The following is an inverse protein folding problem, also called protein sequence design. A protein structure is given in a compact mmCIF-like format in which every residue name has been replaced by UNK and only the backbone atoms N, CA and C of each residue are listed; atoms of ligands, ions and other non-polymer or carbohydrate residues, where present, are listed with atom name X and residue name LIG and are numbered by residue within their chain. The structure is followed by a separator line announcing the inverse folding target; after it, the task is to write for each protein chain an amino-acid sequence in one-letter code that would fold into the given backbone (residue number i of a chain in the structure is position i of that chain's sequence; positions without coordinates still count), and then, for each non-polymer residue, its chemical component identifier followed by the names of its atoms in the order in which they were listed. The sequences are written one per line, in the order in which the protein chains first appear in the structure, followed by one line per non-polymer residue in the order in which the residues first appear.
data_IF_217076188363
#
_entry.id   IF_217076188363
#
_cell.length_a   1.000
_cell.length_b   1.000
_cell.length_c   1.000
_cell.angle_alpha   90.00
_cell.angle_beta   90.00
_cell.angle_gamma   90.00
#
_symmetry.space_group_name_H-M   'P 1'
#
loop_
_entity.id
_entity.type
_entity.pdbx_description
1 polymer ?
#
# COMPACT_ATOMS: atom_id res chain seq x y z
N UNK A 1 -17.34 -9.34 -22.77
CA UNK A 1 -18.31 -8.84 -21.96
C UNK A 1 -17.00 -9.33 -20.43
N UNK A 2 -16.89 -10.96 -19.92
CA UNK A 2 -16.41 -10.90 -19.06
C UNK A 2 -14.51 -11.00 -18.83
N UNK A 3 -13.71 -10.74 -19.79
CA UNK A 3 -12.23 -10.07 -19.64
C UNK A 3 -12.15 -8.31 -18.94
N UNK A 4 -13.02 -7.47 -19.78
CA UNK A 4 -12.89 -6.26 -19.65
C UNK A 4 -13.15 -5.97 -17.67
N UNK A 5 -14.53 -6.81 -17.58
CA UNK A 5 -14.66 -7.30 -16.31
C UNK A 5 -13.75 -7.69 -15.19
N UNK A 6 -12.80 -8.32 -15.61
CA UNK A 6 -11.71 -9.20 -15.11
C UNK A 6 -10.78 -8.22 -14.91
N UNK A 7 -10.21 -7.49 -15.89
CA UNK A 7 -9.15 -6.61 -15.98
C UNK A 7 -9.45 -5.30 -15.34
N UNK A 8 -10.44 -4.95 -15.48
CA UNK A 8 -10.98 -3.65 -14.38
C UNK A 8 -11.07 -4.22 -12.74
N UNK A 9 -11.54 -5.49 -12.57
CA UNK A 9 -11.69 -6.06 -11.25
C UNK A 9 -9.74 -6.04 -11.25
N UNK A 10 -9.27 -6.15 -11.91
CA UNK A 10 -8.16 -6.96 -11.50
C UNK A 10 -7.05 -5.24 -10.92
N UNK A 11 -7.39 -4.13 -11.66
CA UNK A 11 -7.00 -2.99 -11.41
C UNK A 11 -7.55 -2.07 -10.41
N UNK A 12 -8.81 -2.58 -9.92
CA UNK A 12 -9.71 -1.86 -8.71
C UNK A 12 -8.73 -2.93 -7.36
N UNK A 13 -8.33 -4.25 -7.83
CA UNK A 13 -8.10 -4.90 -6.43
C UNK A 13 -6.25 -4.52 -6.25
N UNK A 14 -5.88 -4.07 -7.58
CA UNK A 14 -4.26 -3.18 -7.03
C UNK A 14 -4.42 -2.19 -6.63
N UNK A 15 -5.29 -1.11 -6.65
CA UNK A 15 -5.30 0.08 -6.36
C UNK A 15 -5.72 -0.39 -4.39
N UNK A 16 -6.41 -0.99 -4.25
CA UNK A 16 -6.85 -1.65 -2.38
C UNK A 16 -5.41 -2.09 -2.55
N UNK A 17 -4.89 -2.82 -2.81
CA UNK A 17 -3.53 -4.01 -2.86
C UNK A 17 -2.13 -3.25 -2.50
N UNK A 18 -2.57 -1.70 -2.89
CA UNK A 18 -1.08 -0.86 -3.63
C UNK A 18 -1.01 0.47 -2.49
N UNK A 19 -1.88 1.03 -1.78
CA UNK A 19 -1.92 2.21 -0.98
C UNK A 19 -1.92 1.09 0.39
N UNK A 20 -1.14 0.80 1.02
CA UNK A 20 -1.22 0.49 2.34
C UNK A 20 -0.95 1.51 3.80
N UNK A 21 -1.47 1.47 4.61
CA UNK A 21 -1.63 1.96 6.08
C UNK A 21 -0.62 2.67 6.23
N UNK A 22 0.79 1.96 6.07
CA UNK A 22 2.13 2.57 6.04
C UNK A 22 2.65 3.75 4.75
N UNK A 23 1.90 4.04 3.70
CA UNK A 23 2.12 4.72 2.69
C UNK A 23 0.95 5.79 3.06
N UNK A 24 -0.51 5.76 3.87
CA UNK A 24 -1.21 6.74 3.94
C UNK A 24 -0.55 7.27 5.40
N UNK A 25 0.16 6.89 6.54
CA UNK A 25 0.17 7.06 7.30
C UNK A 25 1.77 8.62 7.25
N UNK A 26 2.86 7.77 6.52
CA UNK A 26 3.89 8.29 5.73
C UNK A 26 3.54 9.81 5.14
N UNK A 27 2.66 9.55 4.45
CA UNK A 27 2.81 10.70 3.03
C UNK A 27 2.04 11.37 3.98
N UNK A 28 0.98 11.33 4.60
CA UNK A 28 0.40 12.30 6.13
C UNK A 28 1.30 13.02 6.34
N UNK A 29 2.02 12.37 7.27
CA UNK A 29 3.28 13.22 8.42
C UNK A 29 3.90 14.31 7.22
N UNK A 30 4.51 13.44 6.48
CA UNK A 30 5.32 14.51 5.04
C UNK A 30 4.20 15.45 4.58
N UNK A 31 3.35 15.55 4.32
CA UNK A 31 2.45 16.17 4.01
C UNK A 31 1.92 17.52 5.36
N UNK A 32 2.34 17.22 6.24
CA UNK A 32 1.82 18.04 7.22
C UNK A 32 3.06 18.87 7.88
N UNK A 33 4.21 18.08 7.68
CA UNK A 33 5.40 18.63 7.65
C UNK A 33 5.96 19.69 6.46
N UNK A 34 5.77 19.40 5.32
CA UNK A 34 6.53 19.70 4.25
C UNK A 34 5.13 20.28 3.12
N UNK A 35 3.91 20.33 3.46
CA UNK A 35 3.40 20.38 2.62
C UNK A 35 3.02 20.02 0.95
N UNK A 36 3.37 20.71 0.06
CA UNK A 36 3.16 19.84 -0.97
C UNK A 36 4.67 19.75 -2.02
N UNK A 37 5.69 19.98 -1.24
CA UNK A 37 7.29 20.41 -1.86
C UNK A 37 7.41 19.26 -2.44
N UNK A 38 6.89 17.69 -1.57
CA UNK A 38 7.85 16.30 -1.25
C UNK A 38 7.01 16.12 -2.57
N UNK A 39 5.68 15.92 -2.72
CA UNK A 39 4.41 15.00 -3.63
C UNK A 39 4.87 14.75 -4.87
N UNK A 40 6.56 15.44 -5.65
CA UNK A 40 7.01 14.70 -6.81
C UNK A 40 8.23 13.44 -6.25
N UNK A 41 8.54 13.30 -5.11
CA UNK A 41 9.17 12.33 -4.71
C UNK A 41 7.83 10.88 -5.03
N UNK A 42 6.64 11.23 -4.31
CA UNK A 42 6.03 9.99 -4.33
C UNK A 42 5.51 9.41 -6.01
N UNK A 43 5.17 10.52 -7.01
CA UNK A 43 5.31 10.49 -8.19
C UNK A 43 6.36 8.93 -8.97
N UNK A 44 7.34 9.74 -8.48
CA UNK A 44 8.71 9.07 -8.89
C UNK A 44 8.83 7.83 -7.85
N UNK A 45 8.67 7.79 -7.23
CA UNK A 45 8.19 6.26 -6.36
C UNK A 45 7.49 5.40 -7.21
N UNK A 46 5.80 5.82 -7.32
CA UNK A 46 5.09 5.29 -8.35
C UNK A 46 5.44 4.72 -10.10
N UNK A 47 6.15 5.88 -10.49
CA UNK A 47 6.75 5.19 -11.58
C UNK A 47 7.84 4.00 -11.26
N UNK A 48 8.88 4.46 -10.48
CA UNK A 48 9.92 3.72 -10.30
C UNK A 48 9.22 2.11 -10.03
N UNK A 49 8.14 1.58 -8.96
CA UNK A 49 7.74 0.99 -8.80
C UNK A 49 6.64 0.00 -9.72
N UNK A 50 6.11 0.76 -10.54
CA UNK A 50 5.51 0.30 -12.26
C UNK A 50 6.81 -0.45 -12.84
N UNK A 51 7.21 0.13 -13.65
CA UNK A 51 8.23 -0.65 -13.97
C UNK A 51 8.94 -1.91 -13.16
N UNK A 52 9.45 -1.90 -12.04
CA UNK A 52 9.74 -2.91 -11.18
C UNK A 52 8.76 -4.03 -11.04
N UNK A 53 7.50 -3.78 -11.32
CA UNK A 53 6.33 -4.48 -11.37
C UNK A 53 6.06 -5.13 -12.82
N UNK A 54 6.27 -4.08 -13.37
CA UNK A 54 6.53 -4.44 -14.97
C UNK A 54 7.35 -5.83 -15.37
N UNK A 55 8.81 -5.23 -14.88
CA UNK A 55 9.76 -6.49 -14.92
C UNK A 55 9.38 -7.67 -14.40
N UNK A 56 8.82 -7.76 -13.22
CA UNK A 56 8.37 -8.89 -12.73
C UNK A 56 7.32 -10.09 -13.03
N UNK A 57 6.32 -8.75 -13.52
CA UNK A 57 5.64 -9.66 -14.25
C UNK A 57 5.88 -10.12 -15.31
N UNK A 58 6.61 -9.88 -16.50
CA UNK A 58 7.32 -10.17 -17.55
C UNK A 58 8.04 -11.62 -17.30
N UNK A 59 8.96 -11.77 -15.56
CA UNK A 59 9.45 -13.01 -15.80
C UNK A 59 8.46 -13.92 -15.15
N UNK A 60 7.84 -13.60 -14.75
CA UNK A 60 6.71 -14.80 -14.32
C UNK A 60 5.77 -15.28 -15.35
N UNK A 61 5.27 -14.34 -16.07
CA UNK A 61 4.61 -14.39 -17.30
C UNK A 61 5.62 -15.63 -18.53
N UNK A 62 6.98 -15.23 -18.89
CA UNK A 62 7.74 -15.69 -19.26
C UNK A 62 8.29 -17.10 -19.50
N UNK A 63 8.35 -17.19 -17.95
CA UNK A 63 8.62 -18.43 -17.35
C UNK A 63 7.88 -19.54 -16.88
N UNK A 64 6.79 -19.38 -16.42
CA UNK A 64 5.52 -20.09 -15.50
C UNK A 64 5.61 -20.08 -14.40
N UNK A 65 7.26 -19.58 -14.15
CA UNK A 65 7.36 -19.70 -12.36
C UNK A 65 7.41 -18.24 -11.84
N UNK A 66 7.45 -18.09 -9.80
CA UNK A 66 7.55 -16.92 -9.58
C UNK A 66 9.18 -16.68 -9.63
N UNK A 67 9.01 -15.60 -9.58
CA UNK A 67 10.54 -15.27 -9.78
C UNK A 67 11.51 -15.56 -8.56
N UNK A 68 10.81 -15.90 -7.21
CA UNK A 68 11.65 -16.50 -6.30
C UNK A 68 12.39 -18.06 -6.49
N UNK A 69 11.79 -19.07 -7.68
CA UNK A 69 11.92 -20.30 -8.33
C UNK A 69 13.42 -19.92 -9.28
N UNK A 70 12.90 -18.59 -9.98
CA UNK A 70 14.87 -18.45 -11.19
C UNK A 70 15.86 -18.11 -10.16
N UNK A 71 15.01 -17.15 -9.00
CA UNK A 71 16.70 -17.12 -8.43
C UNK A 71 17.50 -18.14 -7.80
N UNK A 72 16.60 -19.30 -6.93
CA UNK A 72 17.08 -20.27 -6.28
C UNK A 72 17.92 -21.04 -6.84
N UNK A 73 17.69 -21.21 -8.62
CA UNK A 73 17.90 -21.93 -9.30
C UNK A 73 19.39 -21.17 -9.92
N UNK A 74 19.26 -20.12 -10.60
CA UNK A 74 19.92 -19.44 -11.00
C UNK A 74 20.97 -19.01 -10.01
N UNK A 75 21.01 -18.36 -9.30
CA UNK A 75 22.04 -17.85 -7.62
C UNK A 75 22.11 -18.71 -7.00
N UNK A 76 21.72 -20.41 -6.82
CA UNK A 76 21.59 -21.06 -5.72
C UNK A 76 21.30 -21.04 -4.57
N UNK A 77 20.99 -22.60 -3.50
CA UNK A 77 20.18 -22.13 -2.49
C UNK A 77 20.12 -21.47 -1.30
N UNK A 78 21.39 -20.85 -1.23
CA UNK A 78 22.09 -19.56 -0.16
C UNK A 78 21.00 -18.32 -0.48
N UNK A 79 21.40 -17.77 -1.99
CA UNK A 79 20.88 -16.72 -1.94
C UNK A 79 19.17 -16.40 -2.10
N UNK A 80 19.00 -18.02 -2.40
CA UNK A 80 17.78 -18.60 -2.40
C UNK A 80 17.14 -17.99 -1.08
N UNK A 81 17.98 -18.76 -0.11
CA UNK A 81 17.30 -18.53 1.37
C UNK A 81 17.37 -16.87 1.90
N UNK A 82 18.28 -16.23 1.50
CA UNK A 82 18.69 -15.11 1.74
C UNK A 82 17.22 -14.08 1.75
N UNK A 83 16.84 -14.39 -0.02
CA UNK A 83 16.10 -13.80 -0.69
C UNK A 83 14.20 -13.92 0.30
N UNK A 84 14.00 -15.20 0.40
CA UNK A 84 13.11 -16.07 1.23
C UNK A 84 12.70 -14.84 2.18
N UNK A 85 14.13 -14.86 3.48
CA UNK A 85 13.90 -14.74 4.52
C UNK A 85 13.73 -13.00 4.56
N UNK A 86 14.33 -12.71 4.13
CA UNK A 86 14.28 -10.73 2.90
C UNK A 86 12.66 -10.55 2.86
N UNK A 87 12.15 -11.41 2.06
CA UNK A 87 10.66 -11.13 2.05
C UNK A 87 9.56 -11.43 2.98
N UNK A 88 9.88 -12.28 3.61
CA UNK A 88 9.22 -12.91 4.69
C UNK A 88 9.71 -11.58 5.73
N UNK A 89 10.49 -11.14 6.34
CA UNK A 89 10.77 -9.97 7.05
C UNK A 89 9.63 -8.80 6.60
N UNK A 90 10.11 -8.23 5.42
CA UNK A 90 9.20 -7.30 4.92
C UNK A 90 7.67 -7.48 4.72
N UNK A 91 7.30 -8.58 4.08
CA UNK A 91 5.75 -9.01 4.26
C UNK A 91 5.51 -8.99 6.05
N UNK A 92 5.64 -9.59 6.70
CA UNK A 92 5.80 -9.35 8.72
C UNK A 92 5.71 -7.86 8.60
N UNK A 93 6.83 -7.34 8.35
CA UNK A 93 6.78 -5.76 8.75
C UNK A 93 5.05 -5.07 8.26
N UNK A 94 4.89 -4.68 7.04
CA UNK A 94 4.14 -4.76 6.17
C UNK A 94 2.65 -5.55 6.86
N UNK A 95 2.72 -6.92 7.33
CA UNK A 95 1.34 -7.36 8.11
C UNK A 95 0.94 -6.61 9.80
N UNK A 96 1.96 -6.21 10.06
CA UNK A 96 2.18 -5.83 11.67
C UNK A 96 1.74 -4.02 11.42
N UNK A 97 2.14 -3.76 10.07
CA UNK A 97 1.18 -2.57 10.10
C UNK A 97 -0.16 -2.31 9.62
N UNK A 98 -0.31 -3.38 9.25
CA UNK A 98 -1.98 -3.20 8.48
C UNK A 98 -2.90 -3.70 9.60
N UNK A 99 -2.42 -4.08 10.32
CA UNK A 99 -3.07 -4.71 11.67
C UNK A 99 -3.60 -2.98 12.86
N UNK A 100 -1.64 -2.74 12.63
CA UNK A 100 -1.91 -1.90 13.53
C UNK A 100 -2.96 -0.38 12.92
N UNK A 101 -2.78 -0.38 11.84
CA UNK A 101 -3.92 1.01 10.96
C UNK A 101 -4.77 0.31 11.20
N UNK A 102 -5.75 -0.80 11.04
CA UNK A 102 -6.94 -1.39 11.82
C UNK A 102 -7.31 -0.98 13.21
N UNK A 103 -6.26 -1.42 14.11
CA UNK A 103 -6.29 -1.08 15.52
C UNK A 103 -6.83 0.71 15.92
N UNK A 104 -5.74 1.35 15.05
CA UNK A 104 -5.65 2.58 15.03
C UNK A 104 -7.09 3.22 14.94
N UNK A 105 -7.52 2.90 13.37
CA UNK A 105 -8.81 3.12 12.68
C UNK A 105 -10.17 3.11 13.76
N UNK A 106 -9.60 2.28 14.47
CA UNK A 106 -10.94 1.23 15.11
C UNK A 106 -10.44 2.13 16.66
N UNK A 107 -9.84 2.54 17.39
CA UNK A 107 -9.31 3.66 18.54
C UNK A 107 -10.01 5.04 18.04
N UNK A 108 -9.57 5.38 17.46
CA UNK A 108 -10.35 6.76 16.58
C UNK A 108 -11.79 6.77 16.16
N UNK A 109 -12.79 5.69 16.04
CA UNK A 109 -13.56 5.82 16.20
C UNK A 109 -14.50 5.00 17.44
N UNK A 110 -14.00 4.37 18.04
CA UNK A 110 -14.35 3.56 19.36
C UNK A 110 -13.61 4.21 20.93
N UNK A 111 -12.88 5.57 20.66
CA UNK A 111 -11.88 5.27 21.48
C UNK A 111 -11.86 4.55 22.81
N UNK A 112 -11.59 3.22 22.65
CA UNK A 112 -10.94 2.34 23.22
C UNK A 112 -9.55 1.97 22.88
N UNK A 113 -8.89 1.88 24.04
CA UNK A 113 -7.22 1.19 23.76
C UNK A 113 -6.83 0.51 22.90
N UNK A 114 -6.05 0.75 21.74
CA UNK A 114 -5.59 -0.04 20.53
C UNK A 114 -5.00 -1.47 21.04
N UNK A 115 -4.49 -1.19 22.65
CA UNK A 115 -3.71 -2.99 22.82
C UNK A 115 -4.65 -4.09 22.89
N UNK A 116 -6.01 -3.31 23.12
CA UNK A 116 -7.20 -3.93 23.58
C UNK A 116 -7.83 -4.65 22.28
N UNK A 117 -7.48 -3.92 21.07
CA UNK A 117 -8.39 -4.00 19.70
C UNK A 117 -7.26 -5.04 18.95
N UNK A 118 -5.90 -4.49 19.05
CA UNK A 118 -5.00 -5.89 18.10
C UNK A 118 -5.58 -7.33 18.08
N UNK A 119 -5.27 -7.98 19.69
CA UNK A 119 -5.85 -9.35 19.70
C UNK A 119 -7.06 -9.82 19.23
N UNK A 120 -7.85 -8.62 18.78
CA UNK A 120 -9.55 -8.90 18.38
C UNK A 120 -9.43 -9.07 17.11
N UNK A 121 -8.51 -8.39 16.65
CA UNK A 121 -8.40 -7.35 15.12
C UNK A 121 -7.38 -8.98 14.78
N UNK A 122 -6.42 -9.19 14.84
CA UNK A 122 -5.84 -10.53 14.75
C UNK A 122 -6.42 -11.51 14.81
N UNK A 123 -7.72 -11.51 15.92
CA UNK A 123 -8.23 -13.18 15.64
C UNK A 123 -9.60 -13.11 14.66
N UNK A 124 -9.74 -12.11 14.52
CA UNK A 124 -10.90 -11.80 13.08
C UNK A 124 -10.33 -11.97 11.71
N UNK A 125 -9.11 -11.34 11.60
CA UNK A 125 -8.47 -11.59 9.99
C UNK A 125 -7.89 -12.89 9.91
N UNK A 126 -7.31 -13.76 11.61
CA UNK A 126 -7.50 -15.25 11.50
C UNK A 126 -8.32 -15.99 10.68
N UNK A 127 -9.63 -15.37 11.27
CA UNK A 127 -10.95 -16.52 11.34
C UNK A 127 -11.27 -16.20 9.33
N UNK A 128 -11.52 -15.03 8.97
CA UNK A 128 -11.33 -14.95 7.86
C UNK A 128 -10.73 -15.28 6.89
N UNK A 129 -9.47 -15.30 7.30
CA UNK A 129 -8.52 -16.31 6.38
C UNK A 129 -8.30 -18.21 6.51
N UNK A 130 -9.25 -18.09 7.41
CA UNK A 130 -9.31 -19.47 7.73
C UNK A 130 -10.84 -20.00 6.67
N UNK A 131 -12.06 -19.08 6.92
CA UNK A 131 -13.11 -19.49 6.51
C UNK A 131 -13.15 -18.85 5.09
N UNK A 132 -12.26 -17.43 4.13
CA UNK A 132 -13.08 -17.19 3.54
C UNK A 132 -12.47 -17.96 2.19
N UNK A 133 -12.65 -17.81 0.74
CA UNK A 133 -12.63 -18.23 -0.51
C UNK A 133 -11.35 -17.07 -0.76
N UNK A 134 -10.24 -17.65 -1.58
CA UNK A 134 -9.96 -16.83 -1.95
C UNK A 134 -9.75 -15.71 -3.18
N UNK A 135 -11.47 -16.05 -4.03
CA UNK A 135 -11.94 -15.15 -5.06
C UNK A 135 -13.42 -14.13 -4.11
N UNK A 136 -13.37 -14.38 -2.91
CA UNK A 136 -14.08 -13.29 -2.34
C UNK A 136 -13.41 -12.40 -1.75
N UNK A 137 -12.26 -12.57 -1.16
CA UNK A 137 -10.87 -11.68 -0.86
C UNK A 137 -10.68 -10.81 -1.69
N UNK A 138 -10.31 -11.13 -3.24
CA UNK A 138 -9.62 -10.69 -4.21
C UNK A 138 -10.64 -9.59 -4.24
N UNK A 139 -12.00 -9.78 -4.53
CA UNK A 139 -12.96 -9.33 -4.84
C UNK A 139 -13.48 -7.98 -3.52
N UNK A 140 -14.14 -8.27 -2.80
CA UNK A 140 -14.24 -7.34 -1.38
C UNK A 140 -12.78 -6.65 -1.05
N UNK A 141 -11.72 -7.00 -0.90
CA UNK A 141 -10.52 -5.85 -0.48
C UNK A 141 -10.61 -5.21 -2.19
N UNK A 142 -10.53 -5.61 -3.04
CA UNK A 142 -10.42 -4.93 -4.17
C UNK A 142 -11.73 -3.67 -4.33
N UNK A 143 -12.84 -3.82 -4.18
CA UNK A 143 -13.89 -3.14 -3.75
C UNK A 143 -13.44 -1.80 -2.61
N UNK A 144 -13.34 -2.63 -1.48
CA UNK A 144 -12.80 -2.06 -0.28
C UNK A 144 -12.08 -0.80 -0.71
N UNK A 145 -10.77 -1.09 -1.54
CA UNK A 145 -10.01 -0.21 -1.74
C UNK A 145 -10.64 0.95 -2.55
N UNK A 146 -11.92 1.18 -3.36
CA UNK A 146 -12.60 2.03 -4.10
C UNK A 146 -12.96 3.10 -2.77
N UNK A 147 -12.93 2.72 -1.45
CA UNK A 147 -13.18 4.05 -0.18
C UNK A 147 -11.65 4.53 -0.44
N UNK A 148 -11.02 4.48 -0.66
CA UNK A 148 -9.89 6.00 -0.59
C UNK A 148 -10.40 6.93 -1.98
N UNK A 149 -11.50 6.86 -2.26
CA UNK A 149 -12.58 8.08 -3.02
C UNK A 149 -12.58 9.17 -1.63
N UNK A 150 -12.64 8.18 -0.61
CA UNK A 150 -13.01 9.86 0.22
C UNK A 150 -11.63 10.25 0.50
N UNK A 151 -10.71 10.17 0.37
CA UNK A 151 -9.64 11.22 0.32
C UNK A 151 -9.47 12.51 -1.25
N UNK A 152 -10.17 12.34 -1.94
CA UNK A 152 -10.49 12.82 -3.13
C UNK A 152 -11.44 13.96 -2.72
N UNK A 153 -12.70 12.98 -1.93
CA UNK A 153 -13.96 14.05 -1.37
C UNK A 153 -13.42 15.06 -0.21
N UNK A 154 -12.47 14.52 0.87
CA UNK A 154 -11.87 15.07 1.87
C UNK A 154 -11.25 16.73 1.16
N UNK A 155 -10.24 16.04 0.52
CA UNK A 155 -9.59 17.25 -0.11
C UNK A 155 -10.64 18.22 -1.27
N UNK A 156 -11.50 18.00 -1.36
CA UNK A 156 -12.34 19.18 -1.96
C UNK A 156 -13.26 19.89 -0.92
N UNK A 157 -13.50 19.10 0.08
CA UNK A 157 -14.54 19.05 0.99
C UNK A 157 -14.10 20.38 1.98
N UNK A 158 -12.21 20.17 1.66
CA UNK A 158 -11.17 21.36 3.21
C UNK A 158 -11.36 22.28 2.27
N UNK A 159 -11.75 22.47 1.19
CA UNK A 159 -11.44 23.77 -0.33
C UNK A 159 -10.35 24.65 0.05
N UNK A 160 -8.74 23.54 -0.04
CA UNK A 160 -7.88 24.20 -0.19
C UNK A 160 -7.50 25.25 -1.27
N UNK A 161 -6.72 26.00 -0.68
CA UNK A 161 -5.86 27.09 -2.01
C UNK A 161 -4.83 26.68 -3.10
N UNK A 162 -6.01 25.88 -4.05
CA UNK A 162 -5.19 25.23 -5.53
C UNK A 162 -4.37 26.22 -5.67
N UNK A 163 -4.09 27.09 -6.03
CA UNK A 163 -2.95 27.87 -6.46
C UNK A 163 -1.51 27.84 -5.88
N UNK A 164 -1.71 28.01 -4.22
CA UNK A 164 -0.81 27.59 -3.73
C UNK A 164 -0.81 26.27 -3.51
N UNK A 165 -1.10 25.36 -3.52
CA UNK A 165 -0.66 23.74 -3.17
C UNK A 165 -0.19 23.33 -4.76
N UNK A 166 -0.61 24.24 -6.08
CA UNK A 166 0.18 23.72 -7.11
C UNK A 166 1.48 24.94 -7.36
N UNK A 167 1.60 25.77 -6.65
CA UNK A 167 3.21 26.60 -6.08
C UNK A 167 3.68 25.72 -5.65
N UNK A 168 3.22 25.08 -4.16
CA UNK A 168 4.22 24.40 -3.55
C UNK A 168 4.64 22.62 -4.29
N UNK A 169 3.71 22.26 -5.51
CA UNK A 169 4.33 21.48 -5.80
C UNK A 169 5.07 21.48 -7.14
N UNK A 170 5.30 23.01 -7.82
CA UNK A 170 5.91 23.14 -8.58
C UNK A 170 7.45 23.68 -8.00
N UNK A 171 7.58 24.25 -6.96
CA UNK A 171 8.57 24.84 -6.16
C UNK A 171 9.30 23.45 -5.19
N UNK A 172 10.69 22.81 -5.94
CA UNK A 172 11.45 22.30 -5.30
C UNK A 172 11.95 22.88 -3.76
N UNK A 173 11.72 22.91 -3.24
CA UNK A 173 11.56 24.17 -1.98
C UNK A 173 11.81 23.15 -0.65
N UNK A 174 12.72 23.33 0.29
CA UNK A 174 12.53 22.53 1.64
C UNK A 174 11.68 23.23 2.31
N UNK A 175 10.27 23.23 2.96
CA UNK A 175 9.53 24.27 2.95
C UNK A 175 9.62 23.97 4.83
N UNK A 176 10.94 23.77 5.24
CA UNK A 176 11.01 23.79 6.70
C UNK A 176 11.90 24.27 7.25
N UNK A 177 11.95 25.32 8.60
CA UNK A 177 13.20 25.52 9.01
C UNK A 177 13.39 24.42 10.60
N UNK A 178 13.72 22.94 9.70
CA UNK A 178 13.87 21.85 10.25
C UNK A 178 15.17 21.78 10.78
N UNK A 179 15.57 22.04 11.54
CA UNK A 179 17.12 22.55 12.54
C UNK A 179 17.87 20.63 12.90
N UNK A 180 17.34 20.19 12.01
CA UNK A 180 18.15 18.90 11.51
C UNK A 180 18.65 18.27 10.10
#
# INVERSE_FOLDING_TARGET
MKKYLSVALGILTAIGGFVDIGDLVTNAQVGARFGMSLAWITIGGVVGICVFAEMSGRVAAISGRPTFDLIRERLGPRLGLLNLTGSMAVTMLTFVAEIGGVALSLQLITSVNEVLIVPAVGFVVWLILWRARFSVMENVLGLLGLALIVFAVALVALGPDWRGLAHQWTTFDKPGDEAW
#
